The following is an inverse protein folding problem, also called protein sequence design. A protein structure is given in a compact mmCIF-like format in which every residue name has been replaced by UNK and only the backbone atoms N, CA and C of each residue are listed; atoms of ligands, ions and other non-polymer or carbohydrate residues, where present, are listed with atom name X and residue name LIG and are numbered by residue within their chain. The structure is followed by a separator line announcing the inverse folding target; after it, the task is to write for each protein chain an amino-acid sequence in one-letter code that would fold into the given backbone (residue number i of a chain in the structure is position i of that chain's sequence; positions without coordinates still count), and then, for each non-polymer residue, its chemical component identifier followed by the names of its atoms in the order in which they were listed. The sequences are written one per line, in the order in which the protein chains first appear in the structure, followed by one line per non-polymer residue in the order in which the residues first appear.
data_IF_567710666141
#
_entry.id   IF_567710666141
#
_cell.length_a   1.000
_cell.length_b   1.000
_cell.length_c   1.000
_cell.angle_alpha   90.00
_cell.angle_beta   90.00
_cell.angle_gamma   90.00
#
_symmetry.space_group_name_H-M   'P 1'
#
loop_
_entity.id
_entity.type
_entity.pdbx_description
1 polymer ?
#
# COMPACT_ATOMS: atom_id res chain seq x y z
N UNK A 1 4.72 19.87 1.98
CA UNK A 1 5.39 19.69 2.84
C UNK A 1 5.51 18.20 3.80
N UNK A 2 6.83 17.73 3.87
CA UNK A 2 6.25 16.26 4.47
C UNK A 2 6.63 15.95 6.16
N UNK A 3 6.39 15.06 6.70
CA UNK A 3 6.45 14.81 7.97
C UNK A 3 7.78 15.52 8.51
N UNK A 4 7.63 15.39 9.37
CA UNK A 4 9.00 16.08 10.35
C UNK A 4 9.80 15.07 11.32
N UNK A 5 10.84 14.69 10.93
CA UNK A 5 11.65 13.70 11.10
C UNK A 5 11.92 13.96 12.70
N UNK A 6 11.97 12.87 13.66
CA UNK A 6 12.43 12.59 15.15
C UNK A 6 13.02 13.91 15.87
N UNK A 7 14.40 14.52 14.76
CA UNK A 7 15.51 15.09 15.62
C UNK A 7 14.72 16.54 15.33
N UNK A 8 13.78 17.10 14.57
CA UNK A 8 12.99 18.21 14.68
C UNK A 8 11.92 18.43 15.52
N UNK A 9 11.34 17.68 15.25
CA UNK A 9 10.52 17.27 16.37
C UNK A 9 10.72 17.09 17.94
N UNK A 10 12.48 17.28 18.10
CA UNK A 10 12.82 16.94 19.44
C UNK A 10 13.61 18.50 19.99
N UNK A 11 13.50 19.53 18.60
CA UNK A 11 13.95 20.84 18.38
C UNK A 11 13.13 21.43 19.68
N UNK A 12 13.53 22.80 20.06
CA UNK A 12 13.20 23.61 21.12
C UNK A 12 11.90 24.53 20.05
N UNK A 13 11.98 24.78 19.32
CA UNK A 13 11.18 25.55 18.47
C UNK A 13 9.90 24.76 18.67
N UNK A 14 9.88 23.16 18.00
CA UNK A 14 8.92 22.14 17.98
C UNK A 14 8.52 22.15 19.13
N UNK A 15 9.43 21.82 20.41
CA UNK A 15 8.55 21.67 21.51
C UNK A 15 7.93 22.89 22.20
N UNK A 16 8.05 24.10 22.43
CA UNK A 16 7.81 25.42 22.13
C UNK A 16 6.09 25.22 21.77
N UNK A 17 5.82 24.84 20.18
CA UNK A 17 4.80 24.93 19.54
C UNK A 17 3.67 23.91 20.39
N UNK A 18 4.41 22.79 20.33
CA UNK A 18 3.29 21.78 21.27
C UNK A 18 3.33 22.16 22.42
N UNK A 19 3.97 22.37 23.01
CA UNK A 19 3.38 23.44 24.67
C UNK A 19 2.32 24.20 24.40
N UNK A 20 2.36 25.41 23.71
CA UNK A 20 1.74 26.62 23.38
C UNK A 20 0.11 26.28 22.61
N UNK A 21 0.01 25.07 21.86
CA UNK A 21 -1.28 24.44 21.09
C UNK A 21 -1.39 23.23 20.88
N UNK A 22 -2.01 23.33 19.52
CA UNK A 22 -2.82 21.47 19.98
C UNK A 22 -2.21 20.96 18.61
N UNK A 23 -1.14 19.82 18.45
CA UNK A 23 -0.50 19.08 17.59
C UNK A 23 -1.55 18.15 17.13
N UNK A 24 -2.01 18.29 15.50
CA UNK A 24 -2.50 17.18 15.17
C UNK A 24 -1.61 16.75 14.08
N UNK A 25 -1.81 15.07 14.17
CA UNK A 25 -0.64 14.54 13.52
C UNK A 25 -1.67 13.32 12.11
N UNK A 26 -1.43 14.59 10.84
CA UNK A 26 -2.43 13.69 10.15
C UNK A 26 -1.87 12.62 9.11
N UNK A 27 -1.75 11.30 9.59
CA UNK A 27 -1.12 10.28 8.98
C UNK A 27 -1.82 9.78 7.91
N UNK A 28 -0.79 9.38 7.06
CA UNK A 28 -1.52 8.35 5.30
C UNK A 28 -2.58 7.52 6.45
N UNK A 29 -4.09 7.10 5.99
CA UNK A 29 -4.61 5.72 5.98
C UNK A 29 -4.19 4.80 5.65
N UNK A 30 -3.95 3.77 5.74
CA UNK A 30 -3.54 2.66 4.86
C UNK A 30 -4.88 2.01 4.31
N UNK A 31 -4.71 0.75 3.24
CA UNK A 31 -5.77 0.06 2.41
C UNK A 31 -6.40 -0.43 3.36
N UNK A 32 -5.90 -1.42 4.77
CA UNK A 32 -6.35 -2.13 5.94
C UNK A 32 -7.31 -1.27 6.48
N UNK A 33 -6.73 0.31 6.68
CA UNK A 33 -7.24 1.04 7.81
C UNK A 33 -8.59 1.69 6.99
N UNK A 34 -8.63 1.99 5.67
CA UNK A 34 -9.73 2.52 4.68
C UNK A 34 -11.32 2.24 5.18
N UNK A 35 -11.73 1.26 5.24
CA UNK A 35 -12.98 0.63 5.13
C UNK A 35 -13.60 1.00 6.62
N UNK A 36 -12.55 1.32 7.72
CA UNK A 36 -13.07 1.71 9.00
C UNK A 36 -13.14 3.13 9.00
N UNK A 37 -12.42 3.52 8.39
CA UNK A 37 -12.23 5.26 8.29
C UNK A 37 -13.29 5.83 7.49
N UNK A 38 -13.90 4.99 6.32
CA UNK A 38 -14.90 5.58 5.58
C UNK A 38 -16.54 5.28 6.64
N UNK A 39 -16.31 3.87 7.11
CA UNK A 39 -17.44 3.75 8.10
C UNK A 39 -17.56 4.89 9.17
N UNK A 40 -16.60 5.72 9.89
CA UNK A 40 -16.54 6.68 10.91
C UNK A 40 -17.12 7.44 10.30
N UNK A 41 -16.56 7.92 8.68
CA UNK A 41 -16.75 9.35 8.19
C UNK A 41 -18.56 9.22 7.81
N UNK A 42 -19.30 8.04 7.04
CA UNK A 42 -20.63 7.78 7.54
C UNK A 42 -21.26 7.98 8.77
N UNK A 43 -20.89 7.77 9.76
CA UNK A 43 -21.80 7.97 10.83
C UNK A 43 -21.34 9.42 11.44
N UNK A 44 -20.10 10.03 10.85
CA UNK A 44 -20.11 11.25 10.80
C UNK A 44 -21.24 12.62 9.99
N UNK A 45 -22.10 11.39 9.37
CA UNK A 45 -22.74 12.35 8.45
C UNK A 45 -24.21 11.63 8.87
N UNK A 46 -25.21 13.05 8.83
CA UNK A 46 -26.34 12.97 9.41
C UNK A 46 -27.74 11.92 8.31
N UNK A 47 -26.88 11.01 7.82
CA UNK A 47 -27.41 10.93 6.49
C UNK A 47 -27.73 8.87 6.46
N UNK A 48 -26.60 8.48 6.93
CA UNK A 48 -26.38 7.03 6.70
C UNK A 48 -26.60 6.32 7.80
N UNK A 49 -27.77 5.64 8.37
CA UNK A 49 -27.90 4.51 9.31
C UNK A 49 -27.41 3.56 9.01
N UNK A 50 -27.30 2.74 8.45
CA UNK A 50 -26.29 1.87 8.03
C UNK A 50 -25.10 1.78 6.91
N UNK A 51 -24.19 1.55 6.38
CA UNK A 51 -23.81 1.22 5.45
C UNK A 51 -23.12 -0.62 5.42
N UNK A 52 -23.30 -1.06 4.28
CA UNK A 52 -22.63 -2.55 4.04
C UNK A 52 -21.54 -2.58 3.11
N UNK A 53 -21.34 -1.16 2.52
CA UNK A 53 -20.51 -1.33 0.75
C UNK A 53 -19.04 -0.73 1.37
N UNK A 54 -18.65 0.01 2.70
CA UNK A 54 -17.78 0.51 3.14
C UNK A 54 -16.03 -0.45 2.66
N UNK A 55 -16.37 -1.80 2.55
CA UNK A 55 -14.97 -2.53 2.19
C UNK A 55 -15.01 -2.10 0.36
N UNK A 56 -16.56 -2.30 -0.31
CA UNK A 56 -16.10 -2.08 -1.67
C UNK A 56 -15.72 -0.79 -2.03
N UNK A 57 -16.38 0.89 -1.54
CA UNK A 57 -15.94 1.81 -1.57
C UNK A 57 -14.62 1.85 -1.55
N UNK A 58 -13.72 1.23 -0.69
CA UNK A 58 -12.17 1.33 0.07
C UNK A 58 -11.41 1.03 -1.13
N UNK A 59 -12.16 -0.34 -1.84
CA UNK A 59 -11.75 -0.71 -3.10
C UNK A 59 -11.44 0.41 -4.41
N UNK A 60 -12.72 0.83 -4.58
CA UNK A 60 -13.12 2.24 -5.77
C UNK A 60 -11.72 3.21 -4.98
N UNK A 61 -11.68 3.64 -3.93
CA UNK A 61 -11.50 4.54 -4.02
C UNK A 61 -9.57 4.71 -2.98
N UNK A 62 -9.20 3.47 -2.93
CA UNK A 62 -7.61 3.57 -2.28
C UNK A 62 -6.74 4.03 -3.02
N UNK A 63 -5.86 4.09 -2.05
CA UNK A 63 -4.96 5.49 -2.15
C UNK A 63 -5.35 7.20 -2.51
N UNK A 64 -6.80 7.18 -2.25
CA UNK A 64 -7.24 8.39 -2.86
C UNK A 64 -8.16 8.51 -1.55
N UNK A 65 -7.56 9.24 -0.55
CA UNK A 65 -8.28 9.58 0.34
C UNK A 65 -9.52 11.04 0.62
N UNK A 66 -9.18 11.82 -0.68
CA UNK A 66 -9.93 12.76 -1.28
C UNK A 66 -11.26 12.41 -1.66
N UNK A 67 -10.97 11.67 -2.76
CA UNK A 67 -12.06 11.13 -3.08
C UNK A 67 -13.04 10.02 -2.28
N UNK A 68 -12.28 9.44 -1.21
CA UNK A 68 -13.43 8.49 -0.33
C UNK A 68 -14.27 9.62 0.29
N UNK A 69 -13.81 10.55 0.56
CA UNK A 69 -14.49 11.51 1.31
C UNK A 69 -15.21 12.20 0.65
N UNK A 70 -14.97 12.63 -1.01
CA UNK A 70 -16.18 13.23 -1.76
C UNK A 70 -17.24 12.02 -2.05
N UNK A 71 -17.08 10.71 -2.29
CA UNK A 71 -18.08 9.84 -2.50
C UNK A 71 -18.87 9.56 -1.11
N UNK A 72 -18.10 9.62 0.09
CA UNK A 72 -19.09 9.46 1.43
C UNK A 72 -20.28 11.08 1.19
N UNK A 73 -19.73 11.47 0.70
CA UNK A 73 -20.64 13.27 1.31
C UNK A 73 -21.76 13.01 -0.31
N UNK A 74 -21.24 11.98 -1.34
CA UNK A 74 -22.07 12.59 -2.64
C UNK A 74 -22.75 11.38 -2.27
N UNK A 75 -22.96 10.06 -1.77
CA UNK A 75 -23.63 8.77 -1.50
C UNK A 75 -24.84 9.61 -0.29
N UNK A 76 -24.17 10.45 0.78
CA UNK A 76 -25.31 10.80 1.78
C UNK A 76 -26.03 12.13 1.56
N UNK A 77 -25.60 12.63 0.27
CA UNK A 77 -26.76 13.55 -0.28
C UNK A 77 -27.90 12.97 -0.92
N UNK A 78 -27.28 12.05 -2.00
CA UNK A 78 -28.04 10.92 -3.12
C UNK A 78 -28.97 10.18 -1.90
N UNK A 79 -28.74 9.63 -1.27
CA UNK A 79 -29.28 8.71 -0.31
C UNK A 79 -30.54 9.14 0.97
N UNK A 80 -29.80 10.60 0.82
CA UNK A 80 -31.02 11.19 2.01
C UNK A 80 -30.79 10.62 3.62
N UNK A 81 -31.74 10.79 4.40
CA UNK A 81 -31.67 10.85 6.03
C UNK A 81 -32.28 9.43 5.82
N UNK A 82 -31.03 8.36 6.68
CA UNK A 82 -32.04 7.20 7.00
C UNK A 82 -32.04 5.96 6.56
N UNK A 83 -30.81 6.28 4.92
CA UNK A 83 -30.71 5.09 4.28
C UNK A 83 -30.09 3.76 4.21
N UNK A 84 -30.40 3.36 3.69
CA UNK A 84 -29.33 2.24 4.30
C UNK A 84 -28.34 1.87 2.81
N UNK A 85 -27.14 2.04 2.76
CA UNK A 85 -26.33 1.92 1.83
C UNK A 85 -26.27 0.14 1.25
N UNK A 86 -26.82 -0.44 0.22
CA UNK A 86 -26.59 -1.58 -0.17
C UNK A 86 -25.14 -1.46 -1.15
N UNK A 87 -24.91 -3.30 -1.78
CA UNK A 87 -23.93 -2.85 -2.34
C UNK A 87 -24.01 -3.18 -4.04
N UNK A 88 -25.34 -2.81 -4.28
CA UNK A 88 -25.71 -2.69 -5.83
C UNK A 88 -25.86 -1.23 -6.12
N UNK A 89 -26.60 -0.85 -5.18
CA UNK A 89 -26.53 0.52 -5.24
C UNK A 89 -25.34 1.25 -5.50
N UNK A 90 -24.14 0.80 -4.60
CA UNK A 90 -22.85 1.35 -4.31
C UNK A 90 -22.35 1.39 -5.48
N UNK A 91 -22.28 -0.25 -6.09
CA UNK A 91 -22.09 -0.73 -7.43
C UNK A 91 -22.46 0.32 -9.29
N UNK A 92 -23.40 0.67 -8.61
CA UNK A 92 -24.10 1.39 -9.86
C UNK A 92 -23.54 3.22 -9.63
N UNK A 93 -23.45 3.48 -8.41
CA UNK A 93 -22.81 5.45 -8.69
C UNK A 93 -21.45 5.70 -8.42
N UNK A 94 -20.21 4.35 -7.82
CA UNK A 94 -19.43 4.63 -7.77
C UNK A 94 -18.51 4.63 -8.42
N UNK A 95 -18.16 4.78 -9.06
CA UNK A 95 -17.20 4.80 -10.13
C UNK A 95 -15.44 4.88 -9.40
N UNK A 96 -14.59 4.17 -10.01
CA UNK A 96 -13.39 3.71 -9.50
C UNK A 96 -11.94 4.97 -9.65
N UNK A 97 -11.78 5.51 -8.46
CA UNK A 97 -10.76 6.65 -8.27
C UNK A 97 -10.05 6.16 -7.71
N UNK A 98 -9.58 5.24 -7.60
CA UNK A 98 -8.41 4.41 -6.85
C UNK A 98 -6.82 5.20 -7.37
N UNK A 99 -6.48 5.69 -6.44
CA UNK A 99 -4.90 6.05 -7.23
C UNK A 99 -3.97 5.53 -6.92
N UNK A 100 -2.91 4.96 -7.86
CA UNK A 100 -1.83 3.87 -7.43
C UNK A 100 -0.07 4.73 -7.62
N UNK A 101 0.54 3.97 -6.61
CA UNK A 101 2.05 4.62 -6.96
C UNK A 101 2.98 2.86 -7.35
N UNK A 102 4.03 3.13 -7.94
CA UNK A 102 4.77 2.41 -8.38
C UNK A 102 5.04 2.02 -7.50
N UNK A 103 4.77 1.67 -5.88
CA UNK A 103 5.14 1.57 -4.65
C UNK A 103 4.17 0.60 -4.36
N UNK A 104 2.79 0.72 -4.45
CA UNK A 104 1.68 0.42 -4.24
C UNK A 104 2.11 -1.63 -5.19
N UNK A 105 2.75 -1.05 -6.25
CA UNK A 105 2.68 -2.06 -7.39
C UNK A 105 3.48 -3.20 -7.07
N UNK A 106 4.92 -2.43 -6.30
CA UNK A 106 6.07 -3.63 -5.86
C UNK A 106 5.48 -4.07 -4.57
N UNK A 107 4.80 -3.43 -3.31
CA UNK A 107 4.26 -4.44 -2.44
C UNK A 107 3.00 -5.42 -3.01
N UNK A 108 1.66 -5.37 -4.32
CA UNK A 108 1.19 -5.83 -4.55
C UNK A 108 1.33 -7.51 -4.85
N UNK A 109 2.98 -6.97 -5.96
CA UNK A 109 3.70 -8.05 -6.72
C UNK A 109 4.16 -9.15 -5.48
N UNK A 110 5.05 -8.37 -4.32
CA UNK A 110 5.75 -9.09 -3.33
C UNK A 110 4.74 -9.86 -2.59
N UNK A 111 3.41 -9.53 -2.04
CA UNK A 111 2.29 -10.30 -1.54
C UNK A 111 1.32 -11.49 -2.36
N UNK A 112 1.96 -12.02 -3.32
CA UNK A 112 1.73 -12.53 -4.40
C UNK A 112 0.01 -12.43 -5.06
N UNK A 113 -0.36 -11.64 -4.36
CA UNK A 113 -1.67 -10.91 -4.88
C UNK A 113 -1.75 -10.28 -6.78
N UNK A 114 -1.58 -11.44 -7.65
CA UNK A 114 -1.97 -11.53 -8.99
C UNK A 114 -2.88 -10.18 -9.32
N UNK A 115 -4.11 -11.08 -8.47
CA UNK A 115 -5.09 -9.94 -9.55
C UNK A 115 -4.98 -8.18 -8.85
N UNK A 116 -4.69 -8.01 -8.09
CA UNK A 116 -4.17 -6.33 -6.95
C UNK A 116 -3.09 -6.41 -7.91
N UNK A 117 -2.00 -6.96 -8.49
CA UNK A 117 -0.64 -6.25 -9.27
C UNK A 117 -1.40 -5.71 -10.65
N UNK A 118 -2.20 -6.39 -11.40
CA UNK A 118 -2.72 -6.22 -12.82
C UNK A 118 -3.54 -5.49 -12.32
N UNK A 119 -4.45 -4.39 -11.52
CA UNK A 119 -5.51 -3.93 -11.25
C UNK A 119 -4.61 -2.29 -11.37
N UNK A 120 -3.21 -2.80 -10.17
CA UNK A 120 -2.75 -1.57 -10.02
C UNK A 120 -1.75 -0.67 -11.15
N UNK A 121 -1.24 -1.79 -12.01
CA UNK A 121 -0.41 -1.42 -13.12
C UNK A 121 -1.91 -1.25 -14.35
N UNK A 122 -2.73 -1.86 -14.09
CA UNK A 122 -3.74 -0.85 -14.86
C UNK A 122 -4.36 0.33 -14.68
N UNK A 123 -3.93 0.74 -13.30
CA UNK A 123 -4.50 2.01 -12.94
C UNK A 123 -3.08 2.96 -13.17
N UNK A 124 -2.01 2.64 -13.08
CA UNK A 124 -0.60 3.16 -13.60
C UNK A 124 -0.73 4.11 -15.20
N UNK A 125 -0.92 2.62 -15.92
CA UNK A 125 -1.12 2.99 -16.92
C UNK A 125 -2.02 3.82 -17.23
N UNK A 126 -3.21 4.11 -16.64
CA UNK A 126 -4.52 5.11 -17.59
C UNK A 126 -3.94 6.58 -16.90
N UNK A 127 -3.36 6.61 -15.60
CA UNK A 127 -2.84 8.09 -15.13
C UNK A 127 -1.79 8.42 -15.93
N UNK A 128 -1.20 7.42 -16.70
CA UNK A 128 -0.04 7.93 -17.69
C UNK A 128 1.03 7.79 -17.11
N UNK A 129 1.60 7.17 -16.15
CA UNK A 129 2.89 7.08 -15.24
C UNK A 129 3.57 6.53 -16.19
N UNK A 130 4.74 7.08 -16.14
CA UNK A 130 5.91 6.21 -17.44
C UNK A 130 6.28 5.39 -16.63
N UNK A 131 6.51 4.05 -17.84
CA UNK A 131 6.85 2.63 -18.48
C UNK A 131 8.73 2.71 -17.78
N UNK A 132 9.22 3.84 -17.60
CA UNK A 132 10.91 3.76 -17.07
C UNK A 132 10.60 3.75 -15.75
N UNK A 133 9.39 4.21 -15.19
CA UNK A 133 9.96 4.42 -13.18
C UNK A 133 9.10 2.88 -13.17
N UNK A 134 8.08 2.69 -13.57
CA UNK A 134 7.34 1.38 -12.88
C UNK A 134 8.56 -0.42 -13.58
N UNK A 135 9.49 0.60 -14.59
CA UNK A 135 10.64 -0.75 -15.08
C UNK A 135 11.55 -0.38 -13.57
N UNK A 136 11.84 0.44 -13.24
CA UNK A 136 12.76 0.74 -12.09
C UNK A 136 12.29 0.20 -11.10
N UNK A 137 11.37 0.68 -10.30
CA UNK A 137 10.50 0.15 -9.37
C UNK A 137 10.69 -1.57 -9.68
N UNK A 138 10.46 -2.60 -10.23
CA UNK A 138 10.30 -3.67 -10.18
C UNK A 138 11.40 -4.27 -10.02
N UNK A 139 12.43 -3.90 -11.19
CA UNK A 139 13.73 -4.28 -11.19
C UNK A 139 14.64 -4.16 -9.95
N UNK A 140 14.61 -2.98 -9.47
CA UNK A 140 15.00 -2.56 -7.84
C UNK A 140 14.65 -3.69 -6.71
N UNK A 141 13.10 -3.83 -6.92
CA UNK A 141 12.65 -4.98 -6.33
C UNK A 141 13.15 -6.38 -6.26
N UNK A 142 13.76 -6.93 -7.44
CA UNK A 142 13.92 -8.24 -7.63
C UNK A 142 15.56 -8.23 -7.38
N UNK A 143 16.21 -7.09 -7.77
CA UNK A 143 17.68 -6.79 -7.35
C UNK A 143 17.99 -7.23 -5.83
N UNK A 144 16.48 -6.39 -4.63
CA UNK A 144 16.87 -7.05 -3.31
C UNK A 144 16.75 -8.43 -2.97
N UNK A 145 15.58 -8.94 -3.81
CA UNK A 145 15.13 -10.26 -3.86
C UNK A 145 16.12 -11.21 -3.58
N UNK A 146 16.88 -10.94 -4.81
CA UNK A 146 17.84 -11.59 -4.97
C UNK A 146 19.30 -11.38 -4.34
N UNK A 147 19.31 -11.02 -3.74
CA UNK A 147 20.28 -10.45 -2.46
C UNK A 147 20.21 -10.80 -1.46
N UNK A 148 18.71 -10.82 -1.00
CA UNK A 148 18.22 -11.01 0.28
C UNK A 148 18.06 -12.52 0.41
N UNK A 149 17.55 -13.37 -0.78
CA UNK A 149 17.75 -14.66 -1.17
C UNK A 149 19.27 -15.27 -0.82
N UNK A 150 20.27 -14.74 -1.18
CA UNK A 150 21.59 -15.23 -1.57
C UNK A 150 21.91 -16.03 0.37
N UNK A 151 22.06 -14.03 1.01
CA UNK A 151 22.13 -14.14 2.30
C UNK A 151 21.43 -15.30 3.68
N UNK A 152 20.04 -15.57 2.95
CA UNK A 152 19.35 -16.43 3.88
C UNK A 152 19.59 -17.93 3.70
N UNK A 153 20.19 -18.28 2.17
CA UNK A 153 20.82 -19.76 1.48
C UNK A 153 22.01 -19.74 2.32
N UNK A 154 22.90 -18.74 2.82
CA UNK A 154 24.21 -18.53 3.40
C UNK A 154 23.93 -18.88 4.90
N UNK A 155 22.74 -19.02 5.30
CA UNK A 155 22.33 -19.28 6.84
C UNK A 155 22.07 -18.27 7.76
N UNK A 156 22.26 -16.85 7.10
CA UNK A 156 21.93 -15.67 8.11
C UNK A 156 21.00 -15.97 8.54
N UNK A 157 20.54 -15.63 9.85
CA UNK A 157 19.41 -14.88 10.30
C UNK A 157 18.30 -13.91 9.37
N UNK A 158 17.25 -14.30 9.23
CA UNK A 158 15.91 -12.93 8.77
C UNK A 158 16.32 -11.63 8.68
N UNK A 159 15.98 -11.62 10.39
CA UNK A 159 16.65 -9.85 10.98
C UNK A 159 17.85 -9.63 10.83
N UNK A 160 18.71 -10.16 10.35
CA UNK A 160 20.37 -9.63 10.38
C UNK A 160 20.32 -9.05 8.92
N UNK A 161 19.77 -9.47 7.83
CA UNK A 161 19.42 -9.64 6.48
C UNK A 161 18.77 -8.60 6.27
N UNK A 162 17.89 -8.63 6.86
CA UNK A 162 16.42 -7.40 6.61
C UNK A 162 16.84 -6.42 7.09
N UNK A 163 17.83 -6.05 8.07
CA UNK A 163 18.90 -4.72 8.83
C UNK A 163 19.58 -4.24 7.27
N UNK A 164 20.49 -5.58 7.27
CA UNK A 164 21.48 -4.70 6.10
C UNK A 164 21.13 -4.72 4.32
N UNK A 165 20.07 -5.15 4.10
CA UNK A 165 19.76 -4.71 2.96
C UNK A 165 18.36 -3.68 2.77
N UNK A 166 18.42 -2.89 4.29
CA UNK A 166 17.62 -1.93 4.25
C UNK A 166 16.16 -2.43 4.43
N UNK A 167 15.52 -3.73 4.84
CA UNK A 167 14.28 -3.60 4.48
C UNK A 167 13.33 -3.05 5.94
N UNK A 168 12.58 -1.69 5.77
CA UNK A 168 12.31 -1.95 6.80
C UNK A 168 10.92 -2.73 7.28
N UNK A 169 10.81 -2.37 8.72
CA UNK A 169 9.81 -3.76 9.60
C UNK A 169 8.46 -3.62 8.93
N UNK A 170 8.26 -2.01 8.02
CA UNK A 170 6.55 -2.40 7.69
C UNK A 170 6.56 -3.63 6.15
N UNK A 171 7.29 -3.68 5.80
CA UNK A 171 7.43 -4.77 4.22
C UNK A 171 8.18 -5.94 4.99
N UNK A 172 9.16 -6.24 5.40
CA UNK A 172 9.29 -7.12 6.70
C UNK A 172 8.24 -8.83 6.30
N UNK A 173 7.03 -8.63 6.22
CA UNK A 173 5.91 -9.71 6.00
C UNK A 173 5.87 -10.37 4.46
N UNK A 174 5.91 -8.88 4.02
CA UNK A 174 5.79 -9.12 2.47
C UNK A 174 7.31 -9.29 1.36
N UNK A 175 8.25 -9.26 2.13
CA UNK A 175 9.51 -9.78 1.59
C UNK A 175 9.75 -11.18 2.13
N UNK A 176 9.05 -11.55 3.43
CA UNK A 176 9.00 -12.94 3.82
C UNK A 176 8.29 -14.05 2.85
N UNK A 177 6.35 -13.23 2.59
CA UNK A 177 6.48 -14.19 1.31
C UNK A 177 6.98 -14.19 0.39
N UNK A 178 7.41 -12.63 -0.18
CA UNK A 178 7.65 -13.30 -1.58
C UNK A 178 9.24 -14.35 -1.59
N UNK A 179 9.49 -14.80 -0.51
CA UNK A 179 11.12 -14.92 -0.38
C UNK A 179 10.21 -16.37 -0.17
N UNK A 180 9.18 -16.72 0.17
CA UNK A 180 8.87 -18.21 0.08
C UNK A 180 8.53 -18.78 -1.08
N UNK A 181 7.42 -17.78 -1.64
CA UNK A 181 7.08 -18.00 -3.07
C UNK A 181 7.98 -18.37 -4.10
N UNK A 182 9.25 -17.79 -3.95
CA UNK A 182 10.42 -17.57 -4.95
C UNK A 182 11.35 -18.80 -4.56
N UNK A 183 11.18 -19.23 -3.24
CA UNK A 183 12.20 -20.43 -3.38
C UNK A 183 11.45 -21.93 -3.64
N UNK A 184 10.17 -22.10 -3.97
CA UNK A 184 8.92 -22.72 -4.68
C UNK A 184 9.42 -22.84 -5.88
N UNK A 185 9.19 -21.48 -6.55
CA UNK A 185 9.70 -21.76 -8.19
C UNK A 185 10.75 -22.01 -8.81
N UNK A 186 11.82 -21.68 -7.78
CA UNK A 186 13.32 -21.85 -8.28
C UNK A 186 13.93 -22.43 -7.70
N UNK A 187 13.03 -24.14 -6.95
CA UNK A 187 13.85 -25.02 -6.65
C UNK A 187 15.28 -25.16 -5.33
N UNK A 188 15.41 -23.87 -5.25
CA UNK A 188 16.89 -23.82 -4.54
C UNK A 188 17.16 -22.50 -3.75
N UNK A 189 16.05 -20.95 -3.99
CA UNK A 189 16.42 -19.86 -3.92
C UNK A 189 16.67 -19.30 -5.50
N UNK A 190 16.80 -17.84 -5.44
CA UNK A 190 16.66 -16.75 -6.37
C UNK A 190 17.98 -17.12 -7.18
N UNK A 191 19.31 -17.75 -6.12
CA UNK A 191 20.52 -17.89 -6.26
C UNK A 191 20.89 -19.17 -7.33
N UNK A 192 20.06 -19.97 -6.91
CA UNK A 192 20.71 -21.29 -7.95
C UNK A 192 19.93 -21.22 -9.20
N UNK A 193 19.29 -20.14 -9.54
CA UNK A 193 18.80 -20.17 -10.71
C UNK A 193 19.24 -19.06 -11.65
N UNK A 194 19.92 -17.76 -11.18
CA UNK A 194 20.30 -17.47 -12.34
C UNK A 194 22.02 -17.33 -12.03
N UNK A 195 22.36 -17.84 -11.30
CA UNK A 195 23.96 -18.01 -11.73
C UNK A 195 24.54 -19.10 -12.80
N UNK A 196 23.34 -20.29 -13.27
CA UNK A 196 23.25 -21.50 -13.72
C UNK A 196 23.58 -20.54 -15.77
N UNK A 197 24.52 -19.32 -16.09
CA UNK A 197 24.44 -19.55 -17.35
C UNK A 197 25.97 -18.67 -17.20
N UNK A 198 26.81 -18.95 -16.41
CA UNK A 198 28.34 -18.66 -16.74
C UNK A 198 28.89 -19.93 -16.58
N UNK A 199 28.91 -20.76 -17.21
CA UNK A 199 29.81 -21.35 -18.13
C UNK A 199 30.75 -21.24 -18.83
N UNK A 200 31.87 -20.83 -19.18
CA UNK A 200 33.60 -21.25 -19.53
C UNK A 200 33.15 -21.75 -20.74
N UNK A 201 34.28 -20.57 -21.45
CA UNK A 201 35.12 -20.80 -23.12
C UNK A 201 34.05 -21.11 -24.25
#
# INVERSE_FOLDING_TARGET
MGRLDKGAQSSRWFKAVETAGVLVDARPVSFQQLPQWIERRFKSTRYLARSRGSARLAYYVEGNLLAASQEVDKLSLLLGPGANLDLKTLEAIVADHARFSVFTLVDACLSGDVARSVRVLGGLRQEGTDASLVLWALVREVRSMVTISRHLCEGRSRQTVYRQCGVWSSRGPLVTAASRATDRIFGGGFAGTIVVSRTSD
#
